data_IF_631752471289
#
_entry.id   IF_631752471289
#
_cell.length_a   1.000
_cell.length_b   1.000
_cell.length_c   1.000
_cell.angle_alpha   90.00
_cell.angle_beta   90.00
_cell.angle_gamma   90.00
#
_symmetry.space_group_name_H-M   'P 1'
#
loop_
_entity.id
_entity.type
_entity.pdbx_description
1 polymer ?
#
# COMPACT_ATOMS: atom_id res chain seq x y z
N UNK A 1 4.91 4.03 3.21
CA UNK A 1 5.72 3.91 1.85
C UNK A 1 5.01 5.06 0.77
N UNK A 2 5.87 6.38 0.25
CA UNK A 2 5.22 6.45 -0.93
C UNK A 2 5.42 5.66 -2.08
N UNK A 3 4.47 6.04 -2.41
CA UNK A 3 4.43 5.92 -4.07
C UNK A 3 5.72 6.16 -5.06
N UNK A 4 5.91 5.91 -5.63
CA UNK A 4 7.21 6.15 -6.41
C UNK A 4 6.26 6.70 -8.38
N UNK A 5 5.23 6.48 -8.00
CA UNK A 5 4.14 6.80 -9.48
C UNK A 5 3.54 8.45 -9.17
N UNK A 6 3.55 8.32 -7.77
CA UNK A 6 2.16 9.62 -7.53
C UNK A 6 2.73 10.28 -6.25
N UNK A 7 2.54 11.73 -5.94
CA UNK A 7 3.38 12.02 -4.97
C UNK A 7 2.02 12.12 -3.86
N UNK A 8 0.52 11.89 -4.21
CA UNK A 8 -0.92 12.24 -3.56
C UNK A 8 -0.97 11.07 -3.04
N UNK A 9 -0.53 9.38 -3.65
CA UNK A 9 -0.48 7.86 -3.41
C UNK A 9 -0.01 7.02 -1.97
N UNK A 10 0.31 6.94 -0.90
CA UNK A 10 1.09 6.30 -0.11
C UNK A 10 0.76 5.02 0.47
N UNK A 11 1.32 4.00 0.96
CA UNK A 11 0.77 3.18 1.55
C UNK A 11 1.14 3.33 3.04
N UNK A 12 0.29 2.60 4.07
CA UNK A 12 0.59 2.48 5.20
C UNK A 12 0.48 1.20 5.95
N UNK A 13 1.13 0.70 6.86
CA UNK A 13 1.03 -0.84 7.36
C UNK A 13 1.05 0.09 9.19
N UNK A 14 -0.28 -1.22 9.94
CA UNK A 14 0.26 -0.88 11.23
C UNK A 14 0.46 -2.53 11.77
N UNK A 15 0.23 -2.68 12.81
CA UNK A 15 0.25 -4.03 13.69
C UNK A 15 -0.75 -4.60 12.70
N UNK A 16 -2.01 -4.04 12.89
CA UNK A 16 -3.22 -4.72 12.34
C UNK A 16 -4.40 -4.71 10.87
N UNK A 17 -3.84 -3.89 10.15
CA UNK A 17 -3.99 -3.21 9.05
C UNK A 17 -2.95 -2.76 8.00
N UNK A 18 -2.68 -3.30 6.38
CA UNK A 18 -2.43 -2.05 5.50
C UNK A 18 -3.40 -1.11 5.12
N UNK A 19 -2.75 -0.19 4.82
CA UNK A 19 -4.12 1.13 3.72
C UNK A 19 -3.58 1.73 3.10
N UNK A 20 -4.07 1.98 2.28
CA UNK A 20 -3.47 2.84 0.80
C UNK A 20 -4.73 4.19 0.89
N UNK A 21 -3.40 4.88 0.56
CA UNK A 21 -4.34 6.73 0.79
C UNK A 21 -4.21 6.90 -0.51
N UNK A 22 -4.90 7.99 -0.85
CA UNK A 22 -5.16 9.15 -2.33
C UNK A 22 -5.83 10.05 -1.83
N UNK A 23 -4.92 10.79 -1.30
CA UNK A 23 -4.70 12.36 -1.05
C UNK A 23 -5.57 13.46 -2.00
N UNK A 24 -5.74 12.90 -3.40
CA UNK A 24 -6.36 13.45 -4.38
C UNK A 24 -8.08 13.41 -3.92
N UNK A 25 -8.56 12.13 -3.22
CA UNK A 25 -9.52 11.45 -3.00
C UNK A 25 -9.76 12.65 -1.38
N UNK A 26 -9.07 11.57 -0.49
CA UNK A 26 -9.58 12.15 0.56
C UNK A 26 -8.02 12.39 1.64
N UNK A 27 -7.87 13.22 2.35
CA UNK A 27 -7.22 13.70 3.30
C UNK A 27 -7.92 12.51 4.63
N UNK A 28 -8.80 12.03 4.74
CA UNK A 28 -9.26 11.83 6.33
C UNK A 28 -9.41 10.42 6.51
N UNK A 29 -9.98 9.69 4.96
CA UNK A 29 -10.26 8.10 4.95
C UNK A 29 -9.38 7.55 3.82
N UNK A 30 -8.49 6.57 4.31
CA UNK A 30 -8.10 5.22 3.58
C UNK A 30 -8.39 4.61 2.31
N UNK A 31 -8.37 4.83 0.88
CA UNK A 31 -9.08 4.18 -0.10
C UNK A 31 -9.29 2.93 -0.31
N UNK A 32 -7.91 2.19 0.50
CA UNK A 32 -7.87 0.30 0.63
C UNK A 32 -7.86 0.63 1.68
N UNK A 33 -8.15 -0.42 2.54
CA UNK A 33 -8.30 -1.34 4.01
C UNK A 33 -8.13 -2.80 3.90
N UNK A 34 -6.69 -3.16 3.88
CA UNK A 34 -6.84 -4.60 4.31
C UNK A 34 -6.07 -5.17 5.86
N UNK A 35 -7.09 -5.58 5.96
CA UNK A 35 -7.00 -6.21 7.57
C UNK A 35 -6.20 -7.41 7.91
N UNK A 36 -5.11 -7.35 8.77
CA UNK A 36 -4.32 -9.03 8.85
C UNK A 36 -5.01 -9.97 9.59
N UNK A 37 -4.95 -11.21 9.56
CA UNK A 37 -5.59 -12.20 10.43
C UNK A 37 -5.45 -11.70 11.70
N UNK A 38 -6.34 -12.80 12.08
CA UNK A 38 -5.55 -13.16 14.16
C UNK A 38 -4.39 -13.36 14.06
N UNK A 39 -3.99 -13.19 15.02
CA UNK A 39 -2.72 -13.40 15.43
C UNK A 39 -1.46 -13.02 14.21
N UNK A 40 -1.66 -12.40 13.35
CA UNK A 40 -0.54 -12.03 12.33
C UNK A 40 -0.46 -10.11 12.59
N UNK A 41 0.54 -9.90 12.43
CA UNK A 41 1.13 -8.71 12.11
C UNK A 41 1.62 -7.95 10.64
N UNK A 42 1.29 -7.17 10.04
CA UNK A 42 2.52 -6.51 9.00
C UNK A 42 3.07 -5.55 9.81
N UNK A 43 4.27 -6.08 8.97
CA UNK A 43 5.74 -5.48 9.83
C UNK A 43 6.13 -4.88 8.96
N UNK A 44 6.25 -4.89 7.08
CA UNK A 44 7.00 -4.10 6.21
C UNK A 44 5.88 -4.00 4.74
N UNK A 45 6.35 -2.48 4.52
CA UNK A 45 5.63 -2.87 2.73
C UNK A 45 6.88 -1.75 2.56
N UNK A 46 6.44 -2.38 0.62
CA UNK A 46 7.20 -2.21 -0.06
C UNK A 46 6.79 -1.86 -1.74
N UNK A 47 6.83 -0.50 -1.92
CA UNK A 47 6.75 0.03 -3.36
C UNK A 47 7.17 -0.39 -4.23
N UNK A 48 6.81 -1.31 -5.26
CA UNK A 48 8.10 -2.10 -6.61
C UNK A 48 7.89 -0.73 -7.30
N UNK A 49 9.21 -0.61 -7.78
CA UNK A 49 9.70 0.57 -8.61
C UNK A 49 9.61 0.91 -10.15
N UNK A 50 9.13 -0.70 -10.57
CA UNK A 50 8.66 -1.04 -12.10
C UNK A 50 7.42 -1.58 -12.39
N UNK A 51 6.63 -2.42 -11.29
CA UNK A 51 5.39 -2.59 -11.75
C UNK A 51 4.33 -1.67 -10.64
N UNK A 52 3.43 -1.86 -11.07
CA UNK A 52 2.20 -1.71 -10.00
C UNK A 52 2.12 -2.13 -8.92
N UNK A 53 2.81 -2.69 -7.92
CA UNK A 53 2.58 -3.72 -7.01
C UNK A 53 3.17 -3.19 -5.78
N UNK A 54 2.64 -3.78 -4.60
CA UNK A 54 3.00 -3.42 -3.29
C UNK A 54 2.94 -4.74 -2.66
N UNK A 55 4.36 -5.14 -1.89
CA UNK A 55 4.86 -5.70 -1.38
C UNK A 55 4.74 -5.49 -0.10
N UNK A 56 3.49 -7.15 0.96
CA UNK A 56 3.45 -6.32 2.39
C UNK A 56 4.02 -7.91 3.01
N UNK A 57 5.11 -7.26 4.34
CA UNK A 57 5.61 -8.70 4.97
C UNK A 57 4.97 -8.88 6.13
N UNK A 58 4.95 -9.61 6.85
CA UNK A 58 3.99 -9.87 8.40
C UNK A 58 5.09 -11.27 9.12
N UNK A 59 4.39 -11.08 10.34
CA UNK A 59 4.99 -11.14 11.63
C UNK A 59 5.11 -12.97 11.35
N UNK A 60 4.92 -13.07 10.48
CA UNK A 60 5.10 -15.23 10.02
C UNK A 60 5.76 -15.57 9.40
N UNK A 61 7.14 -14.47 8.60
CA UNK A 61 7.73 -14.85 7.55
C UNK A 61 7.25 -14.63 6.56
N UNK A 62 5.70 -14.43 6.18
CA UNK A 62 5.18 -14.18 4.78
C UNK A 62 5.47 -12.97 3.98
N UNK A 63 5.48 -13.11 2.66
CA UNK A 63 5.43 -11.67 2.02
C UNK A 63 4.14 -12.27 0.74
N UNK A 64 3.22 -11.02 1.15
CA UNK A 64 2.16 -10.97 -0.09
C UNK A 64 2.13 -10.18 -1.27
N UNK A 65 1.93 -10.25 -2.40
CA UNK A 65 1.99 -9.14 -3.32
C UNK A 65 1.04 -8.48 -3.66
N UNK A 66 0.17 -7.06 -4.16
CA UNK A 66 -0.63 -6.61 -4.58
C UNK A 66 -0.44 -6.29 -5.30
N UNK A 67 -1.19 -6.33 -6.64
CA UNK A 67 -1.14 -5.61 -7.79
C UNK A 67 -2.40 -4.53 -7.61
N UNK A 68 -1.76 -3.41 -7.75
CA UNK A 68 -2.44 -1.77 -7.22
C UNK A 68 -3.11 -1.54 -8.93
N UNK A 69 -4.25 -1.56 -9.37
CA UNK A 69 -5.03 -1.23 -10.30
C UNK A 69 -5.34 0.36 -10.03
N UNK A 70 -5.49 1.25 -11.55
CA UNK A 70 -5.40 2.18 -11.70
C UNK A 70 -5.05 3.53 -11.00
N UNK A 71 -3.43 3.01 -11.02
CA UNK A 71 -2.40 3.91 -10.97
C UNK A 71 -2.19 4.73 -11.67
N UNK A 72 -2.15 6.32 -11.58
CA UNK A 72 -1.58 7.22 -12.45
C UNK A 72 -0.55 6.57 -12.94
N UNK A 73 -0.80 6.24 -14.17
CA UNK A 73 0.54 6.42 -15.16
C UNK A 73 1.42 7.80 -15.01
N UNK A 74 3.18 7.47 -15.01
CA UNK A 74 3.65 8.86 -15.30
C UNK A 74 3.23 9.98 -16.44
N UNK A 75 2.73 9.80 -17.21
CA UNK A 75 2.32 11.01 -18.21
C UNK A 75 1.44 12.02 -17.85
N UNK A 76 0.70 11.44 -16.69
CA UNK A 76 -0.31 12.58 -16.06
C UNK A 76 0.15 13.47 -14.69
N UNK A 77 1.21 14.12 -15.12
CA UNK A 77 2.12 15.11 -13.96
C UNK A 77 2.34 16.11 -14.38
#
# INVERSE_FOLDING_TARGET
AWSPKSSYIFAAANENRVEIWDLHISTLDPLIVNTANPGIKFTTILFAKQTDCLLVGDSDGQVSVYELRNMPTALES
#
